data_IF_003941235598
#
_entry.id   IF_003941235598
#
_cell.length_a   1.000
_cell.length_b   1.000
_cell.length_c   1.000
_cell.angle_alpha   90.00
_cell.angle_beta   90.00
_cell.angle_gamma   90.00
#
_symmetry.space_group_name_H-M   'P 1'
#
loop_
_entity.id
_entity.type
_entity.pdbx_description
1 polymer ?
#
# COMPACT_ATOMS: atom_id res chain seq x y z
N UNK A 1 -19.10 -5.50 -14.06
CA UNK A 1 -17.90 -6.47 -14.36
C UNK A 1 -17.38 -7.25 -13.35
N UNK A 2 -16.65 -8.37 -13.77
CA UNK A 2 -16.20 -9.11 -12.40
C UNK A 2 -15.00 -8.13 -11.78
N UNK A 3 -14.49 -8.22 -10.52
CA UNK A 3 -13.56 -7.67 -9.86
C UNK A 3 -12.10 -8.36 -9.97
N UNK A 4 -11.32 -8.23 -10.35
CA UNK A 4 -9.86 -8.75 -11.14
C UNK A 4 -9.39 -8.98 -9.15
N UNK A 5 -8.83 -10.11 -9.12
CA UNK A 5 -8.60 -10.64 -7.80
C UNK A 5 -7.19 -11.11 -8.27
N UNK A 6 -6.12 -11.06 -6.89
CA UNK A 6 -4.92 -11.89 -6.68
C UNK A 6 -5.08 -12.71 -5.78
N UNK A 7 -4.32 -14.16 -5.73
CA UNK A 7 -4.17 -15.22 -4.39
C UNK A 7 -2.73 -14.31 -3.59
N UNK A 8 -3.25 -14.48 -2.14
CA UNK A 8 -2.25 -13.72 -1.46
C UNK A 8 -0.95 -14.85 -1.49
N UNK A 9 -0.97 -16.04 -1.93
CA UNK A 9 0.44 -16.89 -2.24
C UNK A 9 1.66 -16.01 -3.80
N UNK A 10 0.50 -15.69 -4.57
CA UNK A 10 1.34 -14.57 -5.80
C UNK A 10 1.72 -13.11 -5.56
N UNK A 11 1.44 -12.27 -4.34
CA UNK A 11 1.90 -11.16 -3.67
C UNK A 11 3.54 -11.51 -3.91
N UNK A 12 4.72 -10.40 -4.50
CA UNK A 12 5.74 -10.26 -3.75
C UNK A 12 5.68 -10.59 -2.21
N UNK A 13 6.66 -10.78 -2.11
CA UNK A 13 7.51 -10.60 -0.27
C UNK A 13 7.13 -9.08 -0.16
N UNK A 14 6.37 -9.13 0.97
CA UNK A 14 6.18 -7.53 1.80
C UNK A 14 6.88 -7.28 2.91
N UNK A 15 6.74 -5.97 2.69
CA UNK A 15 7.42 -5.36 4.18
C UNK A 15 6.43 -3.92 4.56
N UNK A 16 6.53 -3.62 5.89
CA UNK A 16 5.97 -2.26 6.50
C UNK A 16 7.66 -1.99 6.52
N UNK A 17 7.81 -0.52 6.28
CA UNK A 17 9.28 0.45 6.42
C UNK A 17 8.69 1.44 7.95
N UNK A 18 9.26 1.69 8.32
CA UNK A 18 8.86 2.29 9.96
C UNK A 18 10.41 3.10 10.57
N UNK A 19 9.84 3.85 11.76
CA UNK A 19 10.60 4.24 12.31
C UNK A 19 10.70 3.32 13.63
N UNK A 20 12.10 3.11 14.68
CA UNK A 20 11.24 2.23 15.37
C UNK A 20 10.73 2.62 16.94
N UNK A 21 10.24 3.99 16.71
CA UNK A 21 8.99 4.76 17.53
C UNK A 21 7.51 4.71 17.28
N UNK A 22 7.75 4.29 15.70
CA UNK A 22 6.09 4.10 14.68
C UNK A 22 5.60 3.15 14.76
N UNK A 23 5.03 2.39 16.17
CA UNK A 23 4.72 0.93 15.99
C UNK A 23 3.21 1.01 16.28
N UNK A 24 2.47 2.05 15.91
CA UNK A 24 0.74 1.76 16.35
C UNK A 24 0.01 1.28 15.47
N UNK A 25 0.18 0.82 14.11
CA UNK A 25 0.21 0.12 13.75
C UNK A 25 -0.04 -0.79 12.95
N UNK A 26 1.41 -1.85 12.70
CA UNK A 26 1.65 -2.86 12.95
C UNK A 26 2.11 -3.80 13.84
N UNK A 27 0.81 -4.47 14.30
CA UNK A 27 1.38 -5.22 15.75
C UNK A 27 0.97 -6.58 15.64
N UNK A 28 1.90 -7.40 15.92
CA UNK A 28 0.93 -8.84 16.10
C UNK A 28 -0.02 -9.00 16.70
N UNK A 29 -0.71 -7.65 17.08
CA UNK A 29 -1.92 -7.34 17.91
C UNK A 29 -3.09 -7.09 16.85
N UNK A 30 -4.23 -7.97 16.16
CA UNK A 30 -4.78 -7.77 15.79
C UNK A 30 -5.85 -6.11 16.13
N UNK A 31 -6.49 -6.32 17.30
CA UNK A 31 -6.60 -5.06 18.12
C UNK A 31 -6.04 -4.11 18.26
N UNK A 32 -4.98 -3.80 17.60
CA UNK A 32 -4.44 -2.34 17.44
C UNK A 32 -4.64 -2.12 16.08
N UNK A 33 -5.20 -2.80 15.28
CA UNK A 33 -5.10 -2.19 13.65
C UNK A 33 -6.52 -1.39 13.54
N UNK A 34 -5.69 -0.11 13.14
CA UNK A 34 -6.83 0.65 12.26
C UNK A 34 -7.69 0.75 11.22
N UNK A 35 -8.80 -0.04 11.60
CA UNK A 35 -9.65 0.23 9.52
C UNK A 35 -9.39 1.57 9.35
N UNK A 36 -9.04 1.19 7.73
CA UNK A 36 -9.33 2.65 7.00
C UNK A 36 -10.65 3.43 7.32
N UNK A 37 -10.36 4.87 7.03
CA UNK A 37 -11.13 5.68 6.87
C UNK A 37 -11.02 6.96 5.94
N UNK A 38 -12.02 7.35 5.50
CA UNK A 38 -12.46 7.92 4.18
C UNK A 38 -11.35 8.07 3.05
N UNK A 39 -11.53 9.46 2.57
CA UNK A 39 -9.62 9.51 1.97
C UNK A 39 -9.41 11.13 2.58
N UNK A 40 -8.02 11.21 2.86
CA UNK A 40 -7.00 11.74 3.36
C UNK A 40 -7.30 12.97 2.60
N UNK A 41 -6.30 13.89 3.12
CA UNK A 41 -6.06 15.50 2.50
C UNK A 41 -5.47 15.37 1.22
N UNK A 42 -6.47 15.49 0.29
CA UNK A 42 -6.02 15.87 -1.10
C UNK A 42 -6.06 14.82 -2.06
N UNK A 43 -5.60 13.44 -1.86
CA UNK A 43 -5.00 12.37 -2.63
C UNK A 43 -5.78 11.19 -2.49
N UNK A 44 -6.22 10.36 -2.78
CA UNK A 44 -6.79 8.76 -3.53
C UNK A 44 -6.35 7.94 -2.15
N UNK A 45 -5.49 8.16 -1.51
CA UNK A 45 -5.13 7.37 0.15
C UNK A 45 -6.23 7.74 1.18
N UNK A 46 -6.19 6.81 1.89
CA UNK A 46 -7.11 6.94 3.26
C UNK A 46 -6.60 7.80 4.25
N UNK A 47 -6.96 7.93 5.36
CA UNK A 47 -6.98 9.20 6.14
C UNK A 47 -5.39 8.46 6.90
N UNK A 48 -4.45 9.26 6.94
CA UNK A 48 -3.52 9.03 7.47
C UNK A 48 -3.37 8.03 9.12
N UNK A 49 -2.49 6.79 9.36
CA UNK A 49 -3.03 6.58 10.42
C UNK A 49 -3.84 5.41 10.42
N UNK A 50 -4.30 4.70 9.16
CA UNK A 50 -5.53 4.02 9.02
C UNK A 50 -5.30 3.44 7.77
N UNK A 51 -5.91 1.69 8.11
CA UNK A 51 -5.03 0.61 7.23
C UNK A 51 -3.30 0.39 7.43
N UNK A 52 -3.31 -0.73 6.46
CA UNK A 52 -1.89 -0.19 6.69
C UNK A 52 -0.95 -0.55 4.87
N UNK A 53 0.14 0.12 4.60
CA UNK A 53 0.90 0.64 3.66
C UNK A 53 2.03 -0.54 3.27
N UNK A 54 2.28 -1.77 2.96
CA UNK A 54 3.24 -2.71 2.18
C UNK A 54 3.47 -2.26 1.18
N UNK A 55 4.75 -2.89 1.28
CA UNK A 55 5.89 -2.45 -0.27
C UNK A 55 6.51 -3.72 -0.86
N UNK A 56 6.82 -4.61 -1.48
CA UNK A 56 7.85 -5.16 -2.25
C UNK A 56 8.95 -5.34 -1.57
N UNK A 57 9.58 -6.28 -1.19
CA UNK A 57 11.00 -6.07 -0.97
C UNK A 57 11.96 -6.21 -2.01
N UNK A 58 12.91 -5.44 -2.25
CA UNK A 58 13.74 -5.28 -3.24
C UNK A 58 15.12 -5.87 -3.38
N UNK A 59 15.30 -5.70 -2.03
CA UNK A 59 16.86 -6.47 -1.41
C UNK A 59 17.23 -6.99 -0.69
N UNK A 60 17.82 -8.09 -0.53
CA UNK A 60 17.56 -9.16 0.60
C UNK A 60 19.64 -9.22 1.37
N UNK A 61 19.73 -9.45 2.55
CA UNK A 61 21.27 -9.74 3.12
C UNK A 61 21.01 -11.61 2.57
N UNK A 62 22.52 -11.72 2.56
CA UNK A 62 22.48 -13.22 3.09
C UNK A 62 21.95 -14.57 3.59
N UNK A 63 21.70 -14.08 5.26
CA UNK A 63 20.68 -14.72 5.48
C UNK A 63 19.43 -14.99 5.06
N UNK A 64 19.18 -14.09 3.72
CA UNK A 64 17.64 -13.87 3.72
C UNK A 64 16.71 -12.81 3.77
N UNK A 65 17.28 -12.21 4.94
CA UNK A 65 16.51 -11.30 5.53
C UNK A 65 15.86 -10.02 4.63
N UNK A 66 15.19 -8.81 4.63
CA UNK A 66 15.05 -7.68 3.99
C UNK A 66 16.39 -6.66 4.17
N UNK A 67 16.89 -5.74 3.05
CA UNK A 67 17.77 -5.23 3.07
C UNK A 67 17.11 -4.01 3.23
N UNK A 68 16.06 -4.12 2.12
CA UNK A 68 15.72 -2.88 1.03
C UNK A 68 14.03 -2.87 0.94
N UNK A 69 13.43 -2.36 0.37
CA UNK A 69 12.12 -2.25 -0.17
C UNK A 69 11.69 -1.15 -1.62
N UNK A 70 10.98 -1.28 -2.22
CA UNK A 70 10.72 -0.31 -2.94
C UNK A 70 9.74 0.93 -2.67
N UNK A 71 9.10 0.89 -1.43
CA UNK A 71 9.16 2.12 -0.42
C UNK A 71 10.30 3.15 -0.27
N UNK A 72 11.94 2.45 0.33
CA UNK A 72 12.46 2.95 0.52
C UNK A 72 13.35 3.62 -0.49
N UNK A 73 13.42 2.41 -1.58
CA UNK A 73 14.12 3.27 -3.07
C UNK A 73 13.39 4.47 -3.40
N UNK A 74 11.47 4.69 -3.11
CA UNK A 74 11.24 5.35 -3.73
C UNK A 74 11.41 6.98 -3.00
N UNK A 75 11.24 6.55 -1.47
CA UNK A 75 11.83 7.68 -0.87
C UNK A 75 12.85 8.16 -0.94
N UNK A 76 14.23 7.41 -1.67
CA UNK A 76 15.62 8.10 -2.11
C UNK A 76 15.69 8.26 -3.26
N UNK A 77 14.27 8.02 -3.72
CA UNK A 77 14.54 9.19 -5.36
C UNK A 77 14.07 10.37 -5.28
N UNK A 78 12.77 10.55 -4.91
CA UNK A 78 11.52 11.23 -4.77
C UNK A 78 11.43 12.30 -3.82
N UNK A 79 12.11 12.06 -3.09
CA UNK A 79 12.41 12.84 -1.50
C UNK A 79 13.26 12.88 -1.21
N UNK A 80 14.78 12.66 -1.95
CA UNK A 80 15.97 12.65 -1.32
C UNK A 80 15.95 12.56 0.23
N UNK A 81 15.11 11.45 0.63
CA UNK A 81 15.24 11.01 2.16
C UNK A 81 15.91 10.23 2.47
N UNK A 82 16.97 10.39 4.11
CA UNK A 82 17.70 9.56 4.32
C UNK A 82 17.08 8.83 5.10
N UNK A 83 16.92 6.94 4.25
CA UNK A 83 16.40 5.90 4.63
C UNK A 83 17.28 5.31 6.14
N UNK A 84 18.47 5.49 6.24
CA UNK A 84 19.37 4.93 7.40
C UNK A 84 18.47 4.83 8.75
N UNK A 85 18.56 3.58 9.57
CA UNK A 85 18.01 3.07 10.26
C UNK A 85 16.34 3.08 10.45
N UNK A 86 15.84 3.33 9.02
CA UNK A 86 14.34 3.13 8.87
C UNK A 86 14.34 1.15 9.18
N UNK A 87 13.32 0.81 10.01
CA UNK A 87 13.17 -0.86 10.31
C UNK A 87 12.13 -1.06 8.94
N UNK A 88 12.29 -2.72 8.74
CA UNK A 88 11.55 -3.19 7.55
C UNK A 88 10.96 -4.28 8.69
N UNK A 89 9.54 -4.34 8.60
CA UNK A 89 9.42 -5.72 9.62
C UNK A 89 8.69 -6.41 8.22
N UNK A 90 8.82 -7.73 7.72
CA UNK A 90 8.24 -8.59 7.06
C UNK A 90 6.55 -9.01 7.00
N UNK A 91 5.96 -9.10 6.06
CA UNK A 91 3.95 -9.24 6.54
C UNK A 91 3.63 -9.81 5.33
N UNK A 92 3.18 -11.13 5.81
CA UNK A 92 2.95 -11.87 5.22
C UNK A 92 1.50 -12.21 5.63
N UNK A 93 0.27 -12.36 3.63
CA UNK A 93 -0.67 -12.71 3.55
C UNK A 93 -1.25 -13.93 4.35
N UNK A 94 -2.27 -13.76 5.35
CA UNK A 94 -2.91 -15.08 5.22
C UNK A 94 -3.43 -15.90 3.96
N UNK A 95 -3.39 -16.77 3.93
CA UNK A 95 -3.61 -17.79 2.80
C UNK A 95 -5.09 -17.76 2.05
N UNK A 96 -5.99 -17.31 3.27
CA UNK A 96 -7.84 -16.84 2.66
C UNK A 96 -7.52 -15.20 2.53
N UNK A 97 -6.80 -14.56 2.62
CA UNK A 97 -6.94 -12.96 2.53
C UNK A 97 -7.80 -13.20 1.05
N UNK A 98 -8.53 -11.94 1.05
CA UNK A 98 -9.29 -11.37 -0.31
C UNK A 98 -8.59 -10.17 -0.46
N UNK A 99 -7.84 -10.37 -1.87
CA UNK A 99 -7.09 -9.29 -2.08
C UNK A 99 -8.08 -9.08 -3.64
N UNK A 100 -7.94 -7.47 -3.72
CA UNK A 100 -8.14 -7.25 -5.05
C UNK A 100 -6.94 -7.08 -5.96
N UNK A 101 -7.06 -7.08 -6.97
CA UNK A 101 -5.48 -6.41 -8.09
C UNK A 101 -6.14 -5.30 -8.88
N UNK A 102 -4.80 -4.62 -9.21
CA UNK A 102 -4.72 -2.82 -10.03
C UNK A 102 -3.72 -3.22 -10.61
N UNK A 103 -3.66 -3.83 -11.91
CA UNK A 103 -2.58 -3.95 -12.72
C UNK A 103 -2.92 -3.11 -14.11
N UNK A 104 -3.93 -2.37 -14.22
CA UNK A 104 -4.27 -1.28 -15.24
C UNK A 104 -5.41 -0.59 -15.08
N UNK A 105 -5.87 0.37 -15.74
CA UNK A 105 -6.99 1.28 -15.96
C UNK A 105 -8.88 0.23 -15.41
N UNK A 106 -8.86 -0.60 -16.25
CA UNK A 106 -10.03 -1.95 -16.88
C UNK A 106 -9.96 -2.25 -14.98
N UNK A 107 -9.02 -2.86 -14.02
CA UNK A 107 -9.11 -3.21 -12.78
C UNK A 107 -9.51 -2.03 -11.77
N UNK A 108 -9.14 -0.61 -12.03
CA UNK A 108 -9.40 0.22 -10.93
C UNK A 108 -10.85 1.11 -11.33
N UNK A 109 -11.61 0.65 -12.69
CA UNK A 109 -12.67 1.52 -13.18
C UNK A 109 -13.29 0.25 -12.94
N UNK A 110 -13.71 -1.27 -12.88
CA UNK A 110 -14.45 -1.78 -12.20
C UNK A 110 -14.67 -1.69 -10.43
N UNK A 111 -13.85 -1.34 -10.16
CA UNK A 111 -13.66 -1.47 -8.44
C UNK A 111 -14.53 0.28 -7.87
N UNK A 112 -14.09 1.04 -8.56
CA UNK A 112 -14.71 2.20 -8.64
C UNK A 112 -16.09 2.17 -8.90
N UNK A 113 -16.71 1.81 -10.02
CA UNK A 113 -17.89 1.47 -10.28
C UNK A 113 -18.88 -0.01 -9.52
N UNK A 114 -18.05 -0.52 -8.74
CA UNK A 114 -18.43 -1.25 -7.28
C UNK A 114 -18.55 -0.81 -6.22
N UNK A 115 -17.52 -0.12 -5.85
CA UNK A 115 -17.33 0.44 -4.80
C UNK A 115 -17.38 2.25 -4.93
N UNK A 116 -18.04 2.87 -5.65
CA UNK A 116 -17.80 4.45 -5.65
C UNK A 116 -17.51 5.13 -4.13
N UNK A 117 -16.60 6.10 -4.27
CA UNK A 117 -16.62 7.00 -3.24
C UNK A 117 -17.99 8.03 -3.37
N UNK A 118 -18.86 8.21 -2.79
CA UNK A 118 -20.35 9.09 -2.72
C UNK A 118 -19.83 10.69 -1.83
N UNK A 119 -19.21 10.18 -0.19
CA UNK A 119 -19.26 11.10 0.39
C UNK A 119 -17.54 11.61 0.57
N UNK A 120 -17.46 12.42 -0.10
CA UNK A 120 -15.67 13.42 0.01
C UNK A 120 -15.76 14.61 -0.44
N UNK A 121 -15.28 15.94 0.12
CA UNK A 121 -15.35 17.00 -0.34
C UNK A 121 -14.19 17.51 -1.61
N UNK A 122 -13.21 15.80 -1.94
CA UNK A 122 -12.66 15.91 -3.16
C UNK A 122 -13.21 15.50 -3.83
N UNK A 123 -14.53 14.56 -3.86
CA UNK A 123 -14.94 13.96 -5.21
C UNK A 123 -16.05 15.02 -5.98
N UNK A 124 -16.18 16.11 -5.40
CA UNK A 124 -17.27 17.17 -5.62
C UNK A 124 -16.18 18.19 -6.97
N UNK A 125 -14.56 17.27 -7.60
CA UNK A 125 -13.83 18.10 -8.97
C UNK A 125 -13.85 16.98 -9.68
N UNK A 126 -15.06 15.90 -9.95
CA UNK A 126 -15.63 15.26 -10.91
C UNK A 126 -14.03 14.32 -11.01
N UNK A 127 -13.42 13.82 -9.50
CA UNK A 127 -12.45 12.62 -9.99
C UNK A 127 -13.41 11.43 -9.00
N UNK A 128 -13.03 10.05 -9.55
CA UNK A 128 -13.45 9.28 -9.24
C UNK A 128 -12.70 8.12 -8.36
N UNK A 129 -13.27 7.74 -7.24
CA UNK A 129 -12.16 7.23 -6.30
C UNK A 129 -13.01 6.11 -5.78
N UNK A 130 -11.81 4.95 -5.46
CA UNK A 130 -13.18 3.69 -4.90
C UNK A 130 -13.12 4.10 -3.37
N UNK A 131 -14.00 3.53 -2.96
CA UNK A 131 -14.46 3.58 -1.31
C UNK A 131 -13.91 2.74 -1.02
N UNK A 132 -13.04 2.91 0.30
CA UNK A 132 -11.84 1.97 0.85
C UNK A 132 -12.90 1.00 2.46
N UNK A 133 -13.67 1.98 2.79
CA UNK A 133 -14.62 1.72 3.64
C UNK A 133 -15.51 0.78 3.43
N UNK A 134 -16.24 1.08 2.41
CA UNK A 134 -17.46 -0.16 1.68
C UNK A 134 -16.29 -1.20 0.96
N UNK A 135 -15.67 -1.34 0.86
CA UNK A 135 -14.39 -2.18 0.15
C UNK A 135 -14.37 -3.27 1.41
N UNK A 136 -13.75 -2.52 2.87
CA UNK A 136 -13.55 -2.96 3.80
C UNK A 136 -14.77 -3.82 4.28
N UNK A 137 -15.75 -3.69 4.60
CA UNK A 137 -17.11 -3.90 5.11
C UNK A 137 -17.71 -5.03 3.92
N UNK A 138 -17.31 -4.84 2.69
CA UNK A 138 -17.56 -5.91 2.11
C UNK A 138 -16.93 -7.44 2.24
N UNK A 139 -15.90 -6.87 3.18
CA UNK A 139 -15.10 -8.25 3.27
C UNK A 139 -13.56 -8.33 2.87
N UNK A 140 -13.39 -7.48 1.54
CA UNK A 140 -12.04 -7.47 1.17
C UNK A 140 -10.89 -7.22 2.05
N UNK A 141 -10.02 -7.74 2.35
CA UNK A 141 -8.89 -7.44 3.17
C UNK A 141 -7.23 -6.47 2.68
N UNK A 142 -7.27 -6.55 1.15
CA UNK A 142 -6.55 -5.66 1.00
C UNK A 142 -6.61 -5.34 -0.42
N UNK A 143 -5.71 -4.55 -1.17
CA UNK A 143 -6.25 -3.90 -2.62
C UNK A 143 -4.35 -3.65 -2.77
N UNK A 144 -4.07 -4.43 -3.94
CA UNK A 144 -2.59 -4.68 -4.36
C UNK A 144 -2.53 -4.10 -5.78
N UNK A 145 -1.69 -2.75 -5.91
CA UNK A 145 -1.30 -2.60 -6.91
C UNK A 145 0.13 -3.13 -7.06
N UNK A 146 -0.35 -3.24 -8.71
CA UNK A 146 1.34 -3.27 -9.35
C UNK A 146 2.07 -2.37 -9.61
N UNK A 147 3.46 -2.23 -9.94
CA UNK A 147 3.90 -1.06 -10.96
C UNK A 147 3.66 -1.25 -12.59
N UNK A 148 3.10 -1.53 -12.95
CA UNK A 148 2.15 -0.94 -14.19
C UNK A 148 0.88 -0.71 -13.54
N UNK A 149 0.12 -1.11 -12.92
CA UNK A 149 -1.22 -0.91 -12.40
C UNK A 149 -0.77 0.68 -12.06
N UNK A 150 -0.25 1.00 -11.24
CA UNK A 150 0.89 2.18 -10.88
C UNK A 150 0.76 3.43 -12.25
N UNK A 151 1.75 3.04 -13.12
CA UNK A 151 2.01 3.73 -14.54
C UNK A 151 0.74 3.86 -15.21
N UNK A 152 -0.06 2.66 -15.31
CA UNK A 152 -1.96 2.80 -16.12
C UNK A 152 -2.36 3.74 -15.39
N UNK A 153 -2.77 3.46 -14.09
CA UNK A 153 -3.81 4.38 -12.99
C UNK A 153 -3.48 5.95 -12.54
N UNK A 154 -1.82 6.48 -12.87
CA UNK A 154 -1.54 7.69 -12.20
C UNK A 154 -1.91 8.83 -13.48
N UNK A 155 -2.75 9.92 -13.21
CA UNK A 155 -3.01 11.05 -13.78
C UNK A 155 -3.69 10.35 -15.58
N UNK A 156 -4.96 9.64 -15.55
CA UNK A 156 -5.51 9.22 -16.57
C UNK A 156 -6.23 10.54 -17.44
N UNK A 157 -6.04 10.17 -18.73
CA UNK A 157 -7.13 11.50 -19.60
C UNK A 157 -8.61 11.88 -19.34
N UNK A 158 -9.03 10.58 -18.75
CA UNK A 158 -10.36 10.14 -18.17
C UNK A 158 -10.49 9.11 -17.29
N UNK A 159 -11.93 9.04 -16.27
CA UNK A 159 -11.90 8.02 -15.40
C UNK A 159 -11.30 8.61 -13.85
N UNK A 160 -11.04 7.02 -13.02
CA UNK A 160 -10.68 7.46 -11.71
C UNK A 160 -9.46 7.77 -11.71
N UNK A 161 -8.70 7.85 -10.88
CA UNK A 161 -7.29 8.71 -10.82
C UNK A 161 -6.54 7.80 -9.77
N UNK A 162 -5.11 7.20 -9.68
CA UNK A 162 -4.53 6.77 -8.38
C UNK A 162 -3.28 7.79 -7.92
N UNK A 163 -3.18 9.05 -8.60
CA UNK A 163 -2.50 10.08 -8.25
C UNK A 163 -2.33 9.89 -6.96
N UNK A 164 -0.59 9.98 -6.43
CA UNK A 164 -0.42 9.59 -4.77
C UNK A 164 0.19 8.50 -4.67
N UNK A 165 -0.46 7.44 -5.15
CA UNK A 165 -0.20 6.26 -5.12
C UNK A 165 1.45 5.67 -5.70
N UNK A 166 1.97 6.14 -5.35
CA UNK A 166 3.25 6.32 -5.85
C UNK A 166 4.41 5.22 -6.52
N UNK A 167 3.97 3.78 -5.73
CA UNK A 167 4.19 2.79 -6.25
C UNK A 167 3.89 1.60 -5.86
N UNK A 168 4.46 0.39 -6.57
CA UNK A 168 3.65 -1.12 -6.41
C UNK A 168 3.61 -1.56 -5.05
N UNK A 169 2.27 -1.86 -4.01
CA UNK A 169 1.83 -1.66 -2.88
C UNK A 169 0.80 -2.59 -2.14
N UNK A 170 0.92 -2.58 -1.34
CA UNK A 170 -0.68 -3.54 -0.84
C UNK A 170 -1.27 -2.05 0.09
N UNK A 171 -2.54 -2.25 0.03
CA UNK A 171 -3.16 -1.49 0.90
C UNK A 171 -3.84 -2.23 1.36
N UNK A 172 -3.61 -2.82 2.91
CA UNK A 172 -4.60 -3.23 3.90
C UNK A 172 -5.55 -2.75 4.51
N UNK A 173 -6.96 -3.17 4.17
CA UNK A 173 -7.98 -2.66 4.63
C UNK A 173 -8.50 -3.30 5.54
N UNK A 174 -8.24 -4.45 6.32
CA UNK A 174 -8.40 -5.41 7.53
C UNK A 174 -6.99 -5.75 7.84
N UNK A 175 -6.84 -6.79 8.87
CA UNK A 175 -5.97 -7.68 9.96
C UNK A 175 -5.94 -8.71 9.21
N UNK A 176 -5.32 -9.29 7.95
CA UNK A 176 -5.16 -10.01 7.14
C UNK A 176 -4.03 -10.61 6.68
N UNK A 177 -3.07 -10.55 7.77
CA UNK A 177 -1.48 -10.52 7.38
C UNK A 177 -1.00 -11.23 8.75
N UNK A 178 0.15 -11.74 8.62
CA UNK A 178 0.90 -12.21 9.68
C UNK A 178 2.40 -11.26 10.19
N UNK A 179 3.23 -10.87 10.84
CA UNK A 179 4.09 -9.99 10.99
C UNK A 179 5.13 -11.02 11.29
N UNK A 180 5.95 -10.93 10.33
CA UNK A 180 7.73 -11.73 10.24
C UNK A 180 8.86 -11.05 11.59
N UNK A 181 10.17 -11.11 10.82
CA UNK A 181 11.33 -10.45 11.65
C UNK A 181 11.02 -9.24 11.11
N UNK A 182 11.69 -8.45 12.24
CA UNK A 182 11.58 -7.16 12.25
C UNK A 182 13.44 -6.68 12.00
N UNK A 183 14.00 -6.11 11.28
CA UNK A 183 15.31 -5.58 10.73
C UNK A 183 15.34 -4.48 10.41
N UNK A 184 17.20 -3.98 10.64
CA UNK A 184 17.05 -2.51 10.23
C UNK A 184 17.65 -2.56 8.73
N UNK A 185 16.86 -1.73 8.32
CA UNK A 185 17.55 -1.69 6.62
C UNK A 185 18.98 -1.09 6.68
N UNK A 186 19.85 -2.01 5.43
CA UNK A 186 21.19 -1.87 5.62
C UNK A 186 21.34 -1.41 4.19
N UNK A 187 20.61 -0.71 3.50
CA UNK A 187 20.34 0.07 2.25
C UNK A 187 20.74 1.68 2.39
N UNK A 188 22.18 1.50 1.84
CA UNK A 188 22.95 2.25 1.60
C UNK A 188 22.20 3.69 1.25
N UNK A 189 21.75 5.13 1.83
CA UNK A 189 21.08 6.36 1.53
C UNK A 189 21.89 6.83 0.80
N UNK A 190 21.54 7.84 -0.06
CA UNK A 190 22.45 8.50 -1.14
C UNK A 190 23.22 9.64 -0.36
N UNK A 191 24.42 9.61 -0.06
CA UNK A 191 25.23 10.76 0.61
C UNK A 191 24.55 11.53 -0.11
N UNK A 192 24.08 12.81 1.12
CA UNK A 192 24.37 14.66 0.35
C UNK A 192 25.35 15.09 0.50
N UNK A 193 26.08 14.78 -0.88
CA UNK A 193 26.85 15.61 -0.90
C UNK A 193 26.81 17.09 -1.03
N UNK A 194 27.63 17.39 0.02
CA UNK A 194 27.73 18.77 1.00
C UNK A 194 28.90 19.49 0.40
#
# INVERSE_FOLDING_TARGET
MSLATIAAVSLPQQVYAHTADHDVALTADPARFRPVQGIGTGWVKPKGGTGLWTSPVTARTDDGAPADSAWLEWCRSEMESDTTGLMLTEVTPVRDARLLLIDDQAHLVSIVEEFPQSDSQWVGRGRLYPNWEALAAAGWDGVYLTDRGQWATRLPKSGPDLYGWDLESVLWLRHAYTVGRTVRSSAPSKAVAS
#
